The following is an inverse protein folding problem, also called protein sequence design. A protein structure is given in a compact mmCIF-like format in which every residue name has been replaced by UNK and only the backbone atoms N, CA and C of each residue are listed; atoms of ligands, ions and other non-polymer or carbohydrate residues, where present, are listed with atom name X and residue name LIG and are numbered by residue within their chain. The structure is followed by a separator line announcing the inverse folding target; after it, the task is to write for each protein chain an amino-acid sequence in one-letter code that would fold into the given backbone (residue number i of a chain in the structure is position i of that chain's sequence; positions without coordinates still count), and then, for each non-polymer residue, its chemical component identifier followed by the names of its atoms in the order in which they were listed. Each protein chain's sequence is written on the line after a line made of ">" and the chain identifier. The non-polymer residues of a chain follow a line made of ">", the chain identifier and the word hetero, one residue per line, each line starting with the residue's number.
data_IF_995993948146
#
_entry.id   IF_995993948146
#
_cell.length_a   1.000
_cell.length_b   1.000
_cell.length_c   1.000
_cell.angle_alpha   90.00
_cell.angle_beta   90.00
_cell.angle_gamma   90.00
#
_symmetry.space_group_name_H-M   'P 1'
#
loop_
_entity.id
_entity.type
_entity.pdbx_description
1 polymer ?
#
# COMPACT_ATOMS: atom_id res chain seq x y z
N UNK A 1 -10.95 6.34 -12.73
CA UNK A 1 -12.13 6.20 -11.49
C UNK A 1 -12.47 7.11 -10.85
N UNK A 2 -13.69 7.59 -10.55
CA UNK A 2 -13.99 8.68 -9.50
C UNK A 2 -13.42 7.87 -8.20
N UNK A 3 -13.32 8.67 -7.18
CA UNK A 3 -13.11 8.11 -5.52
C UNK A 3 -14.78 7.78 -5.29
N UNK A 4 -14.61 6.50 -4.87
CA UNK A 4 -16.02 5.81 -4.62
C UNK A 4 -16.25 6.79 -3.35
N UNK A 5 -16.85 8.03 -3.33
CA UNK A 5 -16.96 8.59 -2.12
C UNK A 5 -17.91 7.80 -0.74
N UNK A 6 -18.08 6.70 -1.28
CA UNK A 6 -18.28 5.53 -0.20
C UNK A 6 -17.70 4.64 0.46
N UNK A 7 -16.45 4.48 0.36
CA UNK A 7 -15.34 3.79 0.78
C UNK A 7 -14.93 4.86 2.13
N UNK A 8 -15.43 4.72 3.04
CA UNK A 8 -15.23 4.82 4.83
C UNK A 8 -13.27 4.89 4.84
N UNK A 9 -13.30 3.86 4.47
CA UNK A 9 -11.37 3.31 4.68
C UNK A 9 -10.89 4.48 4.60
N UNK A 10 -9.83 4.75 5.53
CA UNK A 10 -8.95 5.56 5.80
C UNK A 10 -7.71 5.32 4.79
N UNK A 11 -7.02 6.43 4.16
CA UNK A 11 -5.79 5.87 3.29
C UNK A 11 -4.71 5.23 3.92
N UNK A 12 -4.43 5.04 5.47
CA UNK A 12 -3.65 3.48 5.80
C UNK A 12 -4.20 2.84 5.63
N UNK A 13 -5.80 2.49 5.67
CA UNK A 13 -6.66 1.52 5.57
C UNK A 13 -6.51 0.57 4.40
N UNK A 14 -5.91 1.75 3.07
CA UNK A 14 -6.07 1.02 1.99
C UNK A 14 -4.66 0.95 1.57
N UNK A 15 -3.58 1.34 2.43
CA UNK A 15 -2.09 1.24 2.21
C UNK A 15 -2.14 -0.56 2.84
N UNK A 16 -2.94 -0.80 4.10
CA UNK A 16 -2.95 -2.46 4.54
C UNK A 16 -3.44 -3.17 3.67
N UNK A 17 -4.76 -2.61 3.38
CA UNK A 17 -5.25 -3.32 2.21
C UNK A 17 -4.70 -3.75 0.42
N UNK A 18 -4.49 -2.90 0.19
CA UNK A 18 -3.55 -2.80 -0.96
C UNK A 18 -2.23 -4.15 -0.47
N UNK A 19 -1.78 -3.77 0.50
CA UNK A 19 -0.21 -5.00 0.87
C UNK A 19 -0.72 -5.99 1.08
N UNK A 20 -2.26 -6.44 1.23
CA UNK A 20 -2.69 -7.53 1.85
C UNK A 20 -3.02 -8.22 0.50
N UNK A 21 -3.35 -7.81 -0.47
CA UNK A 21 -3.28 -8.69 -1.57
C UNK A 21 -2.51 -8.13 -2.73
N UNK A 22 -1.67 -7.15 -2.47
CA UNK A 22 -0.54 -7.70 -3.55
C UNK A 22 -0.31 -9.09 -4.13
N UNK A 23 -0.20 -9.49 -5.49
CA UNK A 23 -0.07 -10.76 -5.72
C UNK A 23 1.33 -11.41 -6.02
N UNK A 24 2.22 -10.29 -5.67
CA UNK A 24 4.26 -10.49 -5.44
C UNK A 24 4.62 -9.79 -4.18
N UNK A 25 5.93 -9.69 -3.25
CA UNK A 25 6.09 -8.84 -2.65
C UNK A 25 6.52 -7.96 -3.19
N UNK A 26 6.98 -6.54 -2.77
CA UNK A 26 6.90 -5.23 -3.42
C UNK A 26 7.67 -4.59 -1.84
N UNK A 27 8.80 -3.90 -2.43
CA UNK A 27 9.00 -2.70 -1.35
C UNK A 27 8.11 -1.44 -1.55
N UNK A 28 8.65 -0.42 -0.87
CA UNK A 28 7.74 1.21 -0.81
C UNK A 28 7.29 1.26 -1.68
N UNK A 29 8.54 1.80 -2.68
CA UNK A 29 8.18 2.58 -4.04
C UNK A 29 7.06 1.39 -4.86
N UNK A 30 7.24 0.39 -4.93
CA UNK A 30 6.29 -0.72 -5.60
C UNK A 30 5.12 -0.36 -4.64
N UNK A 31 4.62 -0.82 -3.73
CA UNK A 31 2.92 -0.25 -3.29
C UNK A 31 2.87 0.89 -3.66
N UNK A 32 3.77 1.62 -3.14
CA UNK A 32 3.13 3.57 -3.35
C UNK A 32 3.02 3.86 -5.08
N UNK A 33 3.36 3.35 -6.02
CA UNK A 33 3.26 3.16 -7.09
C UNK A 33 1.69 2.43 -7.85
N UNK A 34 1.23 1.04 -7.09
CA UNK A 34 0.20 0.49 -6.92
C UNK A 34 -1.05 1.09 -6.72
N UNK A 35 -0.70 1.85 -5.64
CA UNK A 35 -2.05 2.70 -4.97
C UNK A 35 -2.09 3.67 -5.47
N UNK A 36 -1.05 4.57 -6.09
CA UNK A 36 -1.20 5.69 -6.35
C UNK A 36 -1.72 5.32 -8.24
N UNK A 37 -1.76 3.99 -8.83
CA UNK A 37 -2.05 3.80 -10.09
C UNK A 37 -1.60 4.53 -11.41
N UNK A 38 -1.79 4.27 -12.17
CA UNK A 38 -1.31 4.30 -13.79
C UNK A 38 -0.46 3.93 -14.31
N UNK A 39 0.35 4.49 -15.34
CA UNK A 39 1.02 3.18 -16.20
C UNK A 39 2.26 2.74 -15.88
N UNK A 40 3.05 3.59 -14.44
CA UNK A 40 4.34 2.85 -13.85
C UNK A 40 3.80 2.22 -13.01
N UNK A 41 2.62 1.87 -12.60
CA UNK A 41 2.43 0.48 -11.93
C UNK A 41 2.99 -0.50 -12.09
N UNK A 42 3.72 -1.63 -11.19
CA UNK A 42 3.97 -2.74 -11.52
C UNK A 42 2.72 -3.84 -11.41
N UNK A 43 1.71 -3.48 -11.05
CA UNK A 43 0.44 -4.19 -11.21
C UNK A 43 -0.53 -3.76 -11.92
N UNK A 44 -1.11 -4.18 -12.96
CA UNK A 44 -2.35 -4.26 -13.52
C UNK A 44 -3.41 -3.87 -12.43
N UNK A 45 -4.91 -3.14 -12.75
CA UNK A 45 -5.66 -2.98 -12.24
C UNK A 45 -6.43 -3.97 -11.61
N UNK A 46 -6.83 -5.00 -12.47
CA UNK A 46 -7.72 -6.14 -12.40
C UNK A 46 -6.76 -7.14 -11.33
N UNK A 47 -5.29 -6.78 -10.66
CA UNK A 47 -4.64 -7.70 -9.73
C UNK A 47 -4.82 -7.40 -8.77
N UNK A 48 -5.00 -5.98 -8.32
CA UNK A 48 -4.60 -5.36 -6.87
C UNK A 48 -6.41 -4.75 -6.84
N UNK A 49 -7.15 -5.00 -5.78
CA UNK A 49 -8.64 -4.34 -5.53
C UNK A 49 -8.23 -2.81 -5.30
N UNK A 50 -6.85 -2.69 -4.33
CA UNK A 50 -6.45 -1.08 -4.12
C UNK A 50 -5.90 -0.43 -5.30
N UNK A 51 -5.86 -0.69 -6.46
CA UNK A 51 -5.10 -0.15 -7.37
C UNK A 51 -5.59 1.47 -7.62
N UNK A 52 -4.97 2.30 -7.82
CA UNK A 52 -4.99 3.71 -7.73
C UNK A 52 -6.26 3.97 -6.97
N UNK A 53 -5.79 3.64 -5.41
CA UNK A 53 -7.22 3.63 -4.50
C UNK A 53 -6.49 5.05 -3.93
N UNK A 54 -5.66 5.61 -3.95
CA UNK A 54 -4.61 6.85 -3.24
C UNK A 54 -4.35 7.89 -4.55
N UNK A 55 -4.84 7.68 -5.24
CA UNK A 55 -4.93 8.46 -6.88
C UNK A 55 -4.77 10.12 -6.14
N UNK A 56 -5.36 10.49 -5.72
CA UNK A 56 -5.41 11.66 -4.66
C UNK A 56 -4.28 12.11 -4.15
N UNK A 57 -3.70 11.59 -3.82
CA UNK A 57 -2.28 11.56 -3.23
C UNK A 57 -1.03 11.88 -3.85
N UNK A 58 -0.09 12.51 -3.72
CA UNK A 58 1.30 12.28 -4.44
C UNK A 58 1.99 11.39 -4.37
N UNK A 59 2.70 10.74 -4.68
CA UNK A 59 3.67 9.37 -4.70
C UNK A 59 4.26 9.37 -3.22
N UNK A 60 4.98 10.33 -3.21
CA UNK A 60 5.75 10.83 -1.83
C UNK A 60 4.80 10.90 -0.35
N UNK A 61 3.90 11.42 -0.28
CA UNK A 61 2.70 11.45 0.43
C UNK A 61 2.17 9.91 0.78
N UNK A 62 2.08 8.81 -0.31
CA UNK A 62 1.54 7.27 0.07
C UNK A 62 2.99 7.02 0.75
N UNK A 63 4.52 6.91 -0.06
CA UNK A 63 5.61 6.66 0.44
C UNK A 63 5.95 7.02 2.28
N UNK A 64 5.35 8.01 2.42
CA UNK A 64 5.65 8.45 3.81
C UNK A 64 4.29 7.57 4.71
N UNK A 65 2.93 7.33 4.10
CA UNK A 65 2.40 6.77 4.90
C UNK A 65 2.95 5.63 4.86
N UNK A 66 3.52 5.07 4.02
CA UNK A 66 4.06 3.67 4.37
C UNK A 66 4.84 4.01 5.15
N UNK A 67 6.00 4.68 5.54
CA UNK A 67 7.34 4.96 6.40
C UNK A 67 6.32 4.99 7.66
N UNK A 68 4.77 5.85 8.07
CA UNK A 68 4.88 5.93 9.10
C UNK A 68 4.11 4.06 9.52
N UNK A 69 3.46 3.62 9.10
CA UNK A 69 3.09 2.41 9.30
C UNK A 69 4.08 1.23 9.73
N UNK A 70 5.16 1.41 8.92
CA UNK A 70 6.09 0.77 9.74
C UNK A 70 6.99 1.23 10.91
N UNK A 71 7.03 2.49 10.67
CA UNK A 71 7.42 2.84 12.26
C UNK A 71 6.61 2.66 13.69
N UNK A 72 5.50 2.21 13.10
CA UNK A 72 3.98 2.47 14.33
C UNK A 72 4.10 0.79 14.24
N UNK A 73 4.44 -0.22 13.90
CA UNK A 73 4.74 -2.01 13.05
C UNK A 73 3.45 -2.58 12.66
N UNK A 74 2.97 -1.52 12.47
CA UNK A 74 1.64 -2.48 11.12
C UNK A 74 2.43 -3.32 10.12
N UNK A 75 3.57 -2.54 9.76
CA UNK A 75 4.30 -3.29 8.16
C UNK A 75 5.85 -3.30 8.86
N UNK A 76 6.62 -4.94 8.47
CA UNK A 76 7.49 -4.91 8.21
C UNK A 76 8.66 -5.18 7.33
N UNK A 77 9.44 -4.08 6.74
CA UNK A 77 10.32 -4.12 6.41
C UNK A 77 11.52 -5.20 5.98
N UNK A 78 11.80 -6.06 5.29
CA UNK A 78 13.02 -6.86 5.34
C UNK A 78 14.15 -6.11 5.03
N UNK A 79 14.84 -5.69 5.49
CA UNK A 79 16.08 -4.75 5.24
C UNK A 79 17.55 -5.76 4.91
N UNK A 80 16.92 -7.06 4.74
CA UNK A 80 18.57 -7.87 4.51
C UNK A 80 17.72 -8.80 2.79
N UNK A 81 16.80 -8.48 2.20
CA UNK A 81 15.86 -8.79 0.56
C UNK A 81 16.64 -7.06 0.00
N UNK A 82 17.16 -7.61 -0.56
CA UNK A 82 17.59 -6.98 -2.07
C UNK A 82 16.33 -5.84 -2.81
N UNK A 83 15.12 -6.18 -2.27
CA UNK A 83 13.83 -5.77 -2.98
C UNK A 83 13.78 -4.76 -1.82
N UNK A 84 13.68 -5.02 -0.45
CA UNK A 84 12.85 -4.55 1.10
C UNK A 84 12.07 -4.61 0.89
N UNK A 85 11.37 -6.11 0.56
CA UNK A 85 9.81 -6.48 0.54
C UNK A 85 9.08 -6.02 2.22
N UNK A 86 7.93 -5.37 2.08
CA UNK A 86 6.90 -5.16 2.77
C UNK A 86 6.20 -6.65 2.97
N UNK A 87 5.80 -6.84 4.31
CA UNK A 87 4.80 -7.52 4.64
C UNK A 87 4.15 -7.44 5.84
N UNK A 88 2.71 -7.37 5.85
CA UNK A 88 2.10 -7.29 7.02
C UNK A 88 2.37 -8.07 8.73
N UNK A 89 2.77 -7.46 9.69
CA UNK A 89 2.87 -7.95 10.84
C UNK A 89 1.51 -8.39 11.41
N UNK A 90 1.70 -9.10 12.37
CA UNK A 90 0.19 -9.48 13.55
C UNK A 90 -0.30 -8.41 13.84
N UNK A 91 0.46 -6.86 14.10
CA UNK A 91 -0.15 -5.81 14.64
C UNK A 91 -1.38 -5.28 12.89
N UNK A 92 -0.79 -5.42 11.82
CA UNK A 92 -1.51 -4.71 10.54
C UNK A 92 -2.41 -6.04 10.07
N UNK A 93 -2.05 -7.22 10.67
CA UNK A 93 -3.56 -8.16 10.08
C UNK A 93 -4.74 -7.97 10.73
N UNK A 94 -4.65 -7.65 12.21
CA UNK A 94 -5.68 -7.53 13.28
C UNK A 94 -6.28 -6.45 13.73
N UNK A 95 -5.72 -5.08 13.39
CA UNK A 95 -5.90 -3.85 14.14
C UNK A 95 -6.79 -3.41 12.43
N UNK A 96 -7.49 -2.29 13.01
CA UNK A 96 -7.69 -1.23 12.12
C UNK A 96 -6.91 -0.24 12.31
N UNK A 97 -6.37 0.27 11.31
CA UNK A 97 -5.59 1.61 11.27
C UNK A 97 -5.78 2.85 10.95
#
# INVERSE_FOLDING_TARGET
>A
PPRDDGDLRSDRERVIDGLAHLPFGMGRSGLAKVLKGGASSPVEPERCPEHGALRHLSQSAIEDTIEELIGEGYIHRDELDEYRRLSLTLKGKKSPV
#
